data_IF_460832184860
#
_entry.id   IF_460832184860
#
_cell.length_a   1.000
_cell.length_b   1.000
_cell.length_c   1.000
_cell.angle_alpha   90.00
_cell.angle_beta   90.00
_cell.angle_gamma   90.00
#
_symmetry.space_group_name_H-M   'P 1'
#
loop_
_entity.id
_entity.type
_entity.pdbx_description
1 polymer ?
#
# COMPACT_ATOMS: atom_id res chain seq x y z
N UNK A 1 0.91 -7.61 -45.34
CA UNK A 1 1.52 -7.37 -44.35
C UNK A 1 0.86 -7.57 -43.23
N UNK A 2 1.14 -8.00 -42.41
CA UNK A 2 0.29 -8.58 -41.14
C UNK A 2 -0.38 -7.43 -40.22
N UNK A 3 -1.49 -7.04 -39.89
CA UNK A 3 -1.95 -5.40 -38.85
C UNK A 3 -1.52 -5.33 -37.14
N UNK A 4 -1.01 -6.77 -37.45
CA UNK A 4 -0.56 -6.62 -35.54
C UNK A 4 1.20 -5.71 -35.87
N UNK A 5 1.41 -6.23 -36.47
CA UNK A 5 3.38 -6.51 -36.34
C UNK A 5 3.90 -6.06 -37.88
N UNK A 6 3.31 -5.15 -38.70
CA UNK A 6 3.51 -4.85 -40.34
C UNK A 6 4.47 -5.97 -40.59
N UNK A 7 5.01 -7.17 -40.08
CA UNK A 7 5.62 -8.57 -40.85
C UNK A 7 4.65 -8.83 -42.35
N UNK A 8 5.63 -9.74 -43.42
CA UNK A 8 4.90 -9.99 -44.99
C UNK A 8 4.90 -11.66 -44.27
N UNK A 9 3.38 -11.77 -44.55
CA UNK A 9 2.98 -13.07 -44.36
C UNK A 9 4.02 -13.65 -45.35
N UNK A 10 5.22 -14.83 -44.86
CA UNK A 10 5.04 -16.30 -46.42
C UNK A 10 3.37 -17.35 -46.70
N UNK A 11 4.05 -17.09 -47.76
CA UNK A 11 3.37 -17.57 -48.64
C UNK A 11 2.60 -18.91 -48.19
N UNK A 12 1.41 -18.67 -47.84
CA UNK A 12 0.04 -19.98 -47.57
C UNK A 12 0.16 -20.45 -45.97
N UNK A 13 0.74 -18.92 -45.09
CA UNK A 13 1.19 -19.01 -44.01
C UNK A 13 -0.56 -18.38 -43.07
N UNK A 14 -1.02 -19.34 -42.87
CA UNK A 14 -1.89 -19.24 -41.66
C UNK A 14 -2.04 -18.48 -40.80
N UNK A 15 -0.98 -18.64 -40.17
CA UNK A 15 -0.97 -17.49 -38.83
C UNK A 15 0.40 -16.53 -39.22
N UNK A 16 0.72 -15.64 -38.94
CA UNK A 16 1.91 -15.05 -38.55
C UNK A 16 3.04 -15.30 -38.08
N UNK A 17 4.33 -15.68 -38.68
CA UNK A 17 5.11 -16.28 -38.39
C UNK A 17 6.01 -15.44 -37.19
N UNK A 18 5.73 -14.00 -36.88
CA UNK A 18 6.61 -13.19 -35.97
C UNK A 18 5.35 -13.17 -34.77
N UNK A 19 4.16 -13.41 -34.70
CA UNK A 19 3.40 -12.49 -33.69
C UNK A 19 2.57 -13.63 -33.56
N UNK A 20 1.96 -14.42 -34.34
CA UNK A 20 0.98 -16.00 -34.49
C UNK A 20 -0.67 -15.09 -34.80
N UNK A 21 -0.43 -14.47 -35.68
CA UNK A 21 -1.95 -13.60 -36.10
C UNK A 21 -2.59 -14.08 -37.03
N UNK A 22 -3.60 -14.60 -36.69
CA UNK A 22 -4.38 -15.63 -37.87
C UNK A 22 -4.82 -14.62 -39.05
N UNK A 23 -4.50 -15.04 -40.30
CA UNK A 23 -4.71 -15.05 -41.47
C UNK A 23 -6.43 -15.03 -41.78
N UNK A 24 -7.16 -14.53 -41.51
CA UNK A 24 -8.57 -14.94 -41.90
C UNK A 24 -9.78 -13.17 -42.19
N UNK A 25 -10.31 -13.15 -42.53
CA UNK A 25 -11.19 -12.61 -43.41
C UNK A 25 -12.58 -13.65 -43.09
N UNK A 26 -13.42 -13.18 -42.03
CA UNK A 26 -15.23 -14.09 -42.12
C UNK A 26 -16.07 -13.20 -42.74
N UNK A 27 -16.49 -13.72 -43.87
CA UNK A 27 -17.47 -13.27 -44.57
C UNK A 27 -18.61 -13.51 -44.52
N UNK A 28 -19.69 -12.87 -43.30
CA UNK A 28 -20.92 -13.47 -42.82
C UNK A 28 -22.01 -12.56 -43.88
N UNK A 29 -22.85 -12.94 -44.51
CA UNK A 29 -23.68 -12.30 -45.01
C UNK A 29 -25.02 -12.09 -44.11
N UNK A 30 -25.35 -11.24 -43.39
CA UNK A 30 -26.06 -11.38 -42.30
C UNK A 30 -27.38 -10.44 -43.09
N UNK A 31 -28.66 -10.74 -42.68
CA UNK A 31 -30.34 -9.70 -43.28
C UNK A 31 -30.56 -9.22 -41.88
N UNK A 32 -31.41 -7.83 -41.73
CA UNK A 32 -31.10 -7.27 -41.09
C UNK A 32 -32.32 -7.75 -39.99
N UNK A 33 -33.51 -8.49 -39.80
CA UNK A 33 -34.01 -9.01 -38.73
C UNK A 33 -33.49 -10.52 -38.31
N UNK A 34 -32.30 -10.58 -38.33
CA UNK A 34 -31.19 -11.91 -37.63
C UNK A 34 -30.13 -10.70 -37.10
N UNK A 35 -30.02 -9.38 -37.41
CA UNK A 35 -29.13 -8.75 -36.27
C UNK A 35 -30.15 -8.67 -34.96
N UNK A 36 -31.35 -8.18 -34.86
CA UNK A 36 -32.24 -7.69 -33.79
C UNK A 36 -31.82 -8.99 -32.83
N UNK A 37 -32.33 -10.23 -33.34
CA UNK A 37 -32.22 -11.43 -32.27
C UNK A 37 -31.13 -11.63 -32.42
N UNK A 38 -29.98 -11.51 -32.84
CA UNK A 38 -28.77 -11.63 -32.40
C UNK A 38 -28.09 -10.51 -31.08
N UNK A 39 -28.69 -9.65 -31.43
CA UNK A 39 -28.31 -8.48 -30.22
C UNK A 39 -29.42 -8.86 -29.27
N UNK A 40 -30.73 -9.31 -29.61
CA UNK A 40 -31.64 -9.33 -28.42
C UNK A 40 -30.95 -10.94 -27.47
N UNK A 41 -30.53 -11.55 -28.00
CA UNK A 41 -29.61 -13.07 -27.33
C UNK A 41 -28.50 -12.75 -26.69
N UNK A 42 -27.50 -11.98 -27.86
CA UNK A 42 -26.13 -11.75 -27.79
C UNK A 42 -25.75 -10.57 -26.40
N UNK A 43 -26.77 -9.42 -26.14
CA UNK A 43 -26.71 -8.63 -25.09
C UNK A 43 -26.39 -8.69 -23.92
N UNK A 44 -28.08 -9.97 -23.66
CA UNK A 44 -28.19 -10.19 -22.42
C UNK A 44 -27.23 -11.63 -22.01
N UNK A 45 -27.04 -11.91 -22.71
CA UNK A 45 -25.71 -13.54 -22.82
C UNK A 45 -24.08 -12.53 -22.24
N UNK A 46 -23.93 -11.21 -23.09
CA UNK A 46 -22.80 -10.84 -22.86
C UNK A 46 -23.21 -9.74 -21.71
N UNK A 47 -24.08 -9.32 -21.53
CA UNK A 47 -24.28 -8.53 -19.91
C UNK A 47 -24.65 -9.51 -19.00
N UNK A 48 -24.92 -10.49 -19.07
CA UNK A 48 -24.77 -11.76 -17.65
C UNK A 48 -23.38 -12.16 -17.70
N UNK A 49 -22.92 -12.31 -18.58
CA UNK A 49 -21.43 -12.85 -18.57
C UNK A 49 -20.56 -11.99 -18.56
N UNK A 50 -20.69 -10.98 -18.52
CA UNK A 50 -20.24 -9.64 -18.05
C UNK A 50 -20.23 -9.17 -16.32
N UNK A 51 -21.50 -9.33 -15.89
CA UNK A 51 -21.84 -9.05 -14.35
C UNK A 51 -21.64 -10.39 -13.72
N UNK A 52 -21.48 -12.11 -14.13
CA UNK A 52 -20.81 -13.08 -13.87
C UNK A 52 -19.26 -12.91 -13.26
N UNK A 53 -18.60 -12.28 -14.18
CA UNK A 53 -17.13 -12.17 -14.00
C UNK A 53 -16.39 -11.70 -13.12
N UNK A 54 -16.82 -10.38 -12.92
CA UNK A 54 -16.95 -9.83 -11.16
C UNK A 54 -16.82 -10.75 -10.12
N UNK A 55 -17.62 -11.81 -10.20
CA UNK A 55 -17.93 -12.90 -9.03
C UNK A 55 -17.53 -13.92 -9.06
N UNK A 56 -16.53 -14.23 -10.37
CA UNK A 56 -16.06 -15.50 -10.79
C UNK A 56 -14.44 -15.28 -10.94
N UNK A 57 -13.87 -14.48 -11.53
CA UNK A 57 -12.66 -13.91 -11.70
C UNK A 57 -11.59 -12.92 -11.09
N UNK A 58 -12.10 -12.56 -9.66
CA UNK A 58 -11.75 -12.27 -8.75
C UNK A 58 -11.83 -10.27 -9.05
N UNK A 59 -11.14 -9.69 -8.56
CA UNK A 59 -11.04 -8.14 -9.24
C UNK A 59 -10.10 -8.49 -10.14
N UNK A 60 -11.00 -7.55 -11.64
CA UNK A 60 -10.12 -7.37 -12.63
C UNK A 60 -7.97 -6.74 -12.21
N UNK A 61 -7.21 -7.11 -12.99
CA UNK A 61 -5.85 -7.33 -12.80
C UNK A 61 -5.90 -5.39 -13.41
N UNK A 62 -5.29 -4.70 -11.84
CA UNK A 62 -5.64 -3.40 -12.29
C UNK A 62 -4.58 -2.87 -13.18
N UNK A 63 -4.94 -2.46 -14.46
CA UNK A 63 -4.74 -1.54 -15.55
C UNK A 63 -3.35 -0.67 -14.99
N UNK A 64 -1.98 -1.16 -15.14
CA UNK A 64 -0.87 -0.88 -14.54
C UNK A 64 0.15 -2.07 -14.50
N UNK A 65 -0.75 -3.51 -14.59
CA UNK A 65 0.40 -4.72 -14.30
C UNK A 65 0.67 -5.05 -16.24
N UNK A 66 0.42 -4.62 -17.21
CA UNK A 66 0.82 -4.58 -18.12
C UNK A 66 2.50 -3.67 -19.30
N UNK A 67 3.15 -3.08 -18.43
CA UNK A 67 4.42 -2.53 -18.70
C UNK A 67 5.28 -3.09 -18.21
N UNK A 68 5.51 -3.76 -17.23
CA UNK A 68 6.57 -4.76 -16.37
C UNK A 68 6.69 -6.45 -17.00
N UNK A 69 6.42 -6.59 -17.96
CA UNK A 69 6.81 -8.26 -18.65
C UNK A 69 7.57 -8.36 -18.98
N UNK A 70 8.53 -7.42 -19.50
CA UNK A 70 10.34 -7.28 -19.27
C UNK A 70 10.62 -7.06 -18.00
N UNK A 71 10.97 -6.44 -17.22
CA UNK A 71 11.61 -6.48 -15.45
C UNK A 71 10.91 -7.71 -15.04
N UNK A 72 9.72 -7.92 -14.69
CA UNK A 72 9.36 -9.54 -14.16
C UNK A 72 10.28 -10.49 -14.85
N UNK A 73 10.87 -10.60 -16.27
CA UNK A 73 11.60 -11.50 -17.24
C UNK A 73 12.83 -11.40 -16.73
N UNK A 74 13.38 -10.14 -16.46
CA UNK A 74 14.52 -10.45 -15.61
C UNK A 74 14.54 -10.31 -14.37
N UNK A 75 13.85 -9.98 -13.52
CA UNK A 75 13.84 -10.78 -11.93
C UNK A 75 13.72 -12.46 -11.71
N UNK A 76 12.95 -13.08 -12.63
CA UNK A 76 12.56 -14.19 -12.54
C UNK A 76 13.85 -14.99 -13.32
N UNK A 77 14.70 -13.96 -13.77
CA UNK A 77 16.05 -15.31 -14.26
C UNK A 77 17.63 -14.72 -14.06
N UNK A 78 17.28 -13.46 -13.14
CA UNK A 78 18.85 -13.45 -12.29
C UNK A 78 18.31 -13.37 -10.77
N UNK A 79 18.70 -13.83 -10.12
CA UNK A 79 18.88 -13.72 -8.50
C UNK A 79 19.73 -12.27 -8.02
N UNK A 80 19.21 -11.73 -6.66
CA UNK A 80 19.09 -10.41 -6.19
C UNK A 80 20.92 -9.97 -6.53
N UNK A 81 21.85 -11.23 -6.35
CA UNK A 81 23.34 -10.90 -6.54
C UNK A 81 23.47 -10.73 -7.90
N UNK A 82 23.35 -10.68 -8.68
CA UNK A 82 23.19 -10.52 -10.15
C UNK A 82 22.83 -9.20 -10.99
N UNK A 83 21.84 -9.11 -9.82
CA UNK A 83 20.64 -7.68 -10.19
C UNK A 83 22.09 -6.77 -9.48
N UNK A 84 22.40 -6.96 -8.53
CA UNK A 84 23.37 -5.45 -7.85
C UNK A 84 24.59 -6.13 -8.23
N UNK A 85 25.37 -6.96 -9.36
CA UNK A 85 26.34 -6.71 -9.73
C UNK A 85 25.95 -6.09 -10.99
N UNK A 86 24.91 -6.26 -12.10
CA UNK A 86 24.75 -5.18 -13.23
C UNK A 86 24.41 -3.60 -12.88
N UNK A 87 23.75 -3.93 -11.49
CA UNK A 87 23.63 -1.82 -11.40
C UNK A 87 24.98 -1.41 -10.78
N UNK A 88 26.09 -2.33 -10.16
CA UNK A 88 27.51 -1.81 -10.43
C UNK A 88 28.00 -1.08 -11.76
N UNK A 89 27.56 -2.00 -12.59
CA UNK A 89 28.08 -1.85 -14.69
C UNK A 89 26.95 -0.89 -14.77
N UNK A 90 25.98 -0.63 -14.55
CA UNK A 90 25.07 0.53 -15.04
C UNK A 90 24.31 1.37 -13.81
N UNK A 91 24.56 2.07 -12.95
CA UNK A 91 23.98 2.71 -11.92
C UNK A 91 22.79 3.53 -12.42
N UNK A 92 22.70 4.13 -12.82
CA UNK A 92 21.39 4.50 -13.69
C UNK A 92 20.52 4.21 -14.60
N UNK A 93 20.38 2.54 -14.31
CA UNK A 93 19.67 2.05 -15.56
C UNK A 93 18.17 1.22 -15.05
N UNK A 94 17.54 2.14 -15.08
CA UNK A 94 15.63 2.14 -14.53
C UNK A 94 15.33 0.72 -14.33
N UNK A 95 15.55 0.04 -15.31
CA UNK A 95 14.74 -1.67 -16.00
C UNK A 95 15.69 -2.36 -14.43
N UNK A 96 17.08 -2.31 -14.33
CA UNK A 96 17.73 -2.93 -13.28
C UNK A 96 17.11 -2.87 -11.89
N UNK A 97 17.27 -1.04 -12.05
CA UNK A 97 16.77 -0.71 -10.63
C UNK A 97 14.88 -1.09 -10.12
N UNK A 98 14.24 -1.08 -11.19
CA UNK A 98 13.38 -1.88 -10.86
C UNK A 98 13.20 -3.24 -10.60
N UNK A 99 13.85 -4.15 -11.72
CA UNK A 99 13.86 -5.44 -11.33
C UNK A 99 14.43 -6.09 -10.36
N UNK A 100 15.87 -5.01 -9.45
CA UNK A 100 16.27 -5.26 -7.84
C UNK A 100 15.11 -4.81 -7.06
N UNK A 101 14.32 -3.66 -7.08
CA UNK A 101 13.23 -3.27 -6.04
C UNK A 101 11.85 -4.84 -5.91
N UNK A 102 11.67 -5.22 -7.00
CA UNK A 102 10.82 -6.30 -7.48
C UNK A 102 11.28 -7.42 -6.29
N UNK A 103 12.33 -7.66 -6.12
CA UNK A 103 13.05 -8.69 -6.05
C UNK A 103 13.33 -8.67 -4.70
N UNK A 104 13.87 -7.38 -4.11
CA UNK A 104 14.16 -7.27 -2.60
C UNK A 104 12.68 -7.13 -2.17
N UNK A 105 11.80 -6.66 -2.71
CA UNK A 105 10.18 -6.53 -2.35
C UNK A 105 9.89 -8.00 -2.08
N UNK A 106 10.06 -9.02 -3.25
CA UNK A 106 9.60 -10.08 -2.79
C UNK A 106 10.35 -11.27 -0.83
N UNK A 107 11.48 -10.69 -1.08
CA UNK A 107 12.64 -11.41 -0.23
C UNK A 107 12.40 -11.02 1.22
N UNK A 108 11.52 -9.36 0.94
CA UNK A 108 10.90 -9.06 2.29
C UNK A 108 9.91 -9.56 2.51
N UNK A 109 8.87 -10.24 1.86
CA UNK A 109 7.59 -10.70 1.71
C UNK A 109 7.47 -12.13 2.36
N UNK A 110 8.62 -12.93 1.87
CA UNK A 110 8.96 -13.74 2.31
C UNK A 110 9.48 -14.51 4.00
N UNK A 111 9.73 -13.04 4.15
CA UNK A 111 10.37 -13.53 5.68
C UNK A 111 9.65 -12.91 6.85
N UNK A 112 8.98 -13.33 7.69
CA UNK A 112 8.51 -12.64 9.22
C UNK A 112 8.85 -12.42 9.87
N UNK A 113 10.27 -11.69 9.73
CA UNK A 113 10.69 -10.46 10.72
C UNK A 113 12.17 -10.34 8.98
N UNK A 114 11.59 -9.45 8.15
CA UNK A 114 13.28 -9.32 7.08
C UNK A 114 14.17 -8.66 8.21
N UNK A 115 15.54 -8.70 7.39
CA UNK A 115 16.65 -7.71 8.20
C UNK A 115 16.31 -6.14 7.74
N UNK A 116 16.55 -5.40 8.97
CA UNK A 116 16.38 -4.29 8.56
C UNK A 116 17.43 -3.27 7.45
N UNK A 117 18.21 -4.29 7.44
CA UNK A 117 19.31 -3.94 6.19
C UNK A 117 18.57 -3.88 5.52
N UNK A 118 17.77 -4.99 4.60
CA UNK A 118 17.13 -5.47 3.34
C UNK A 118 15.69 -4.21 3.22
N UNK A 119 15.47 -3.65 4.06
CA UNK A 119 14.25 -2.73 4.08
C UNK A 119 15.23 -1.41 3.89
N UNK A 120 16.36 -1.24 4.36
CA UNK A 120 17.26 0.09 3.96
C UNK A 120 17.58 0.05 2.67
N UNK A 121 17.98 -1.34 1.70
CA UNK A 121 18.85 -1.13 0.54
C UNK A 121 17.60 -1.08 -0.31
N UNK A 122 15.83 -1.49 0.16
CA UNK A 122 15.18 -1.33 -0.83
C UNK A 122 14.87 0.36 -1.50
N UNK A 123 14.17 0.37 0.03
CA UNK A 123 14.24 2.09 0.17
C UNK A 123 15.26 2.82 -0.82
N UNK A 124 16.58 2.55 -0.47
CA UNK A 124 18.03 3.13 -1.50
C UNK A 124 17.86 2.80 -3.12
N UNK A 125 17.26 2.02 -3.21
CA UNK A 125 17.11 1.52 -4.85
C UNK A 125 15.75 2.47 -5.03
N UNK A 126 14.42 2.14 -4.82
CA UNK A 126 13.40 3.31 -4.90
C UNK A 126 13.57 4.72 -4.62
N UNK A 127 14.58 5.25 -4.29
CA UNK A 127 14.98 6.52 -4.06
C UNK A 127 16.20 6.52 -5.42
N UNK A 128 16.45 5.92 -6.04
CA UNK A 128 17.56 6.19 -7.15
C UNK A 128 16.18 5.68 -8.23
N UNK A 129 15.27 5.01 -8.56
CA UNK A 129 13.96 4.84 -9.14
C UNK A 129 13.53 6.48 -9.14
N UNK A 130 13.05 6.55 -8.01
CA UNK A 130 12.80 8.29 -8.07
C UNK A 130 13.51 9.50 -8.66
N UNK A 131 14.76 9.33 -8.68
CA UNK A 131 15.78 10.13 -9.37
C UNK A 131 15.81 10.05 -10.83
N UNK A 132 15.60 9.17 -11.25
CA UNK A 132 15.50 8.93 -12.90
C UNK A 132 14.51 9.66 -13.33
N UNK A 133 13.24 8.91 -12.51
CA UNK A 133 11.83 9.06 -12.74
C UNK A 133 11.24 9.40 -11.55
N UNK A 134 10.72 10.81 -11.25
CA UNK A 134 10.27 11.39 -9.81
C UNK A 134 8.72 11.26 -10.01
N UNK A 135 8.19 10.21 -11.37
CA UNK A 135 6.90 9.76 -11.06
C UNK A 135 6.38 8.56 -11.43
N UNK A 136 7.24 7.66 -11.05
CA UNK A 136 7.52 6.21 -10.87
C UNK A 136 6.21 6.04 -9.76
N UNK A 137 5.21 5.48 -10.58
CA UNK A 137 4.48 5.75 -9.21
C UNK A 137 4.54 4.47 -8.26
N UNK A 138 5.29 2.83 -8.97
CA UNK A 138 5.09 1.89 -8.50
C UNK A 138 5.80 2.23 -7.15
N UNK A 139 7.44 3.11 -7.30
CA UNK A 139 7.99 3.31 -6.45
C UNK A 139 7.67 4.21 -5.32
N UNK A 140 7.06 5.19 -5.81
CA UNK A 140 6.36 5.89 -4.88
C UNK A 140 5.43 5.34 -3.70
N UNK A 141 4.47 4.00 -4.59
CA UNK A 141 3.60 3.32 -3.64
C UNK A 141 4.04 2.69 -2.76
N UNK A 142 5.86 2.11 -3.48
CA UNK A 142 5.77 0.94 -2.52
C UNK A 142 6.59 1.86 -1.10
N UNK A 143 7.08 2.91 -1.61
CA UNK A 143 7.37 4.16 -0.09
C UNK A 143 6.99 4.23 0.70
N UNK A 144 5.55 4.41 0.25
CA UNK A 144 4.08 4.68 1.09
C UNK A 144 4.20 3.28 2.22
N UNK A 145 4.37 2.17 1.40
CA UNK A 145 3.55 1.11 1.80
C UNK A 145 4.74 0.91 3.20
N UNK A 146 5.98 1.36 3.31
CA UNK A 146 6.92 1.08 3.64
C UNK A 146 6.85 2.18 4.99
N UNK A 147 6.38 3.54 4.55
CA UNK A 147 6.37 4.21 5.46
C UNK A 147 5.49 3.89 6.40
N UNK A 148 4.13 3.49 6.07
CA UNK A 148 2.85 3.36 7.12
C UNK A 148 3.18 1.90 7.30
N UNK A 149 3.67 1.05 7.15
CA UNK A 149 4.27 -0.11 8.11
C UNK A 149 4.95 -0.03 8.95
N UNK A 150 6.21 0.76 8.90
CA UNK A 150 7.22 1.51 9.68
C UNK A 150 6.54 2.46 11.00
N UNK A 151 5.50 2.90 10.67
CA UNK A 151 4.55 3.82 11.31
C UNK A 151 5.29 5.15 11.17
N UNK A 152 5.66 5.28 10.62
CA UNK A 152 6.61 6.94 9.74
C UNK A 152 5.25 7.21 8.94
N UNK A 153 3.71 7.68 9.69
CA UNK A 153 2.88 7.87 9.01
C UNK A 153 3.35 10.02 8.31
N UNK A 154 3.77 10.53 8.93
CA UNK A 154 4.26 11.32 8.40
C UNK A 154 4.67 11.56 6.63
N UNK A 155 5.63 10.47 6.37
CA UNK A 155 6.28 10.24 5.60
C UNK A 155 5.38 9.34 4.24
N UNK A 156 4.54 8.20 5.03
CA UNK A 156 3.50 7.68 4.42
C UNK A 156 2.41 8.69 3.59
N UNK A 157 1.87 9.70 4.39
CA UNK A 157 1.05 10.91 3.89
C UNK A 157 1.52 11.59 2.72
N UNK A 158 2.87 11.90 2.60
CA UNK A 158 3.51 12.47 1.68
C UNK A 158 3.13 11.73 0.60
N UNK A 159 3.62 10.45 0.56
CA UNK A 159 4.15 9.29 -0.71
C UNK A 159 2.74 9.36 -1.39
N UNK A 160 1.82 8.64 -0.21
CA UNK A 160 0.39 8.46 -1.05
C UNK A 160 -0.18 9.83 -1.10
N UNK A 161 -0.27 11.27 -0.69
CA UNK A 161 -0.92 12.44 -1.82
C UNK A 161 -0.13 12.48 -3.02
N UNK A 162 1.44 12.18 -3.11
CA UNK A 162 2.09 12.27 -4.55
C UNK A 162 1.80 10.59 -5.46
N UNK A 163 1.49 9.45 -4.77
CA UNK A 163 0.70 8.41 -5.29
C UNK A 163 -0.63 8.81 -6.24
N UNK A 164 -1.59 9.50 -5.41
CA UNK A 164 -2.87 9.92 -5.74
C UNK A 164 -3.37 11.25 -6.50
N UNK A 165 -2.36 12.08 -6.69
CA UNK A 165 -2.07 12.69 -7.85
C UNK A 165 -1.96 12.22 -9.03
N UNK A 166 -1.17 11.12 -8.91
CA UNK A 166 -0.96 10.57 -10.33
C UNK A 166 -2.33 9.79 -10.84
N UNK A 167 -2.72 8.87 -9.50
CA UNK A 167 -3.84 7.83 -9.33
C UNK A 167 -4.95 7.88 -8.91
N UNK A 168 -5.75 9.35 -9.06
CA UNK A 168 -6.79 10.07 -8.14
C UNK A 168 -8.13 9.00 -8.04
N UNK A 169 -8.28 8.37 -8.83
CA UNK A 169 -9.33 6.88 -8.67
C UNK A 169 -9.01 5.91 -7.84
N UNK A 170 -7.43 5.56 -7.23
CA UNK A 170 -7.38 4.18 -6.83
C UNK A 170 -7.94 4.01 -5.13
N UNK A 171 -9.09 3.49 -5.20
CA UNK A 171 -9.80 3.76 -3.94
C UNK A 171 -9.32 2.78 -2.87
N UNK A 172 -8.08 1.99 -2.84
CA UNK A 172 -7.70 1.10 -2.51
C UNK A 172 -6.46 1.75 -1.85
N UNK A 173 -5.71 2.56 -2.60
CA UNK A 173 -4.23 3.47 -1.95
C UNK A 173 -5.22 4.21 -1.01
N UNK A 174 -6.65 5.50 -1.57
CA UNK A 174 -7.18 6.16 -0.85
C UNK A 174 -7.28 5.62 0.64
N UNK A 175 -8.10 4.40 0.48
CA UNK A 175 -8.42 3.81 2.10
C UNK A 175 -7.20 3.64 2.89
N UNK A 176 -5.99 3.43 2.45
CA UNK A 176 -5.06 3.25 3.45
C UNK A 176 -4.18 4.94 3.81
N UNK A 177 -4.64 5.54 2.72
CA UNK A 177 -4.19 6.96 3.51
C UNK A 177 -5.09 7.40 4.18
N UNK A 178 -6.70 7.54 4.26
CA UNK A 178 -7.58 7.75 5.48
C UNK A 178 -6.64 7.27 6.66
N UNK A 179 -6.42 5.91 6.26
CA UNK A 179 -6.25 4.97 7.77
C UNK A 179 -4.68 5.81 8.33
N UNK A 180 -3.49 6.18 7.51
CA UNK A 180 -2.72 6.99 7.70
C UNK A 180 -3.24 8.27 8.46
N UNK A 181 -4.08 9.17 7.53
CA UNK A 181 -4.62 10.56 8.62
C UNK A 181 -5.14 9.91 9.81
N UNK A 182 -5.74 8.86 9.94
CA UNK A 182 -6.38 8.65 11.14
C UNK A 182 -5.03 8.65 12.43
N UNK A 183 -4.03 7.95 11.72
CA UNK A 183 -3.29 7.49 12.71
C UNK A 183 -2.20 9.05 12.89
N UNK A 184 -2.35 10.24 12.32
CA UNK A 184 -2.09 11.13 12.29
C UNK A 184 -3.26 12.28 13.16
N UNK A 185 -4.26 11.60 13.73
CA UNK A 185 -4.95 12.59 14.27
C UNK A 185 -6.02 13.28 13.22
N UNK A 186 -5.56 13.59 11.58
CA UNK A 186 -6.67 14.18 10.81
C UNK A 186 -7.86 13.77 10.70
N UNK A 187 -8.40 13.47 11.71
CA UNK A 187 -10.33 12.71 12.00
C UNK A 187 -10.59 13.11 10.99
N UNK A 188 -11.05 14.42 10.83
CA UNK A 188 -11.93 15.32 10.14
C UNK A 188 -12.00 14.80 8.22
N UNK A 189 -10.30 14.72 8.11
CA UNK A 189 -10.15 14.43 6.52
C UNK A 189 -9.87 12.63 6.69
N UNK A 190 -9.85 12.38 7.28
CA UNK A 190 -10.09 10.98 7.18
C UNK A 190 -10.89 10.38 6.93
N UNK A 191 -11.95 11.11 7.70
CA UNK A 191 -13.57 10.88 7.49
C UNK A 191 -14.37 11.18 6.16
N UNK A 192 -13.63 12.37 6.03
CA UNK A 192 -14.18 12.79 4.94
C UNK A 192 -13.38 12.22 3.12
N UNK A 193 -12.82 11.28 3.15
CA UNK A 193 -11.63 10.99 2.41
C UNK A 193 -12.97 9.17 2.76
N UNK A 194 -12.85 8.60 3.68
CA UNK A 194 -13.69 7.51 3.57
C UNK A 194 -15.23 7.73 2.92
N UNK A 195 -15.42 8.94 3.22
CA UNK A 195 -16.85 8.76 2.67
C UNK A 195 -17.55 9.06 1.31
N UNK A 196 -16.29 10.03 0.53
CA UNK A 196 -15.60 9.57 -0.90
C UNK A 196 -15.53 8.27 -1.65
N UNK A 197 -14.82 7.13 -0.64
CA UNK A 197 -14.91 5.78 -0.94
C UNK A 197 -16.16 5.29 -0.97
N UNK A 198 -16.67 5.74 -0.04
CA UNK A 198 -17.94 4.86 1.16
C UNK A 198 -19.23 5.07 -0.29
N UNK A 199 -19.80 6.53 -1.15
CA UNK A 199 -20.14 6.80 -1.86
C UNK A 199 -20.03 6.17 -3.49
N UNK A 200 -19.23 5.62 -3.47
CA UNK A 200 -18.45 4.92 -5.10
C UNK A 200 -18.59 3.34 -4.63
N UNK A 201 -17.75 2.96 -3.15
CA UNK A 201 -18.15 1.33 -2.84
C UNK A 201 -18.78 1.41 -1.28
N UNK A 202 -20.17 1.01 -1.31
CA UNK A 202 -20.56 1.48 -0.09
C UNK A 202 -21.00 0.31 1.00
N UNK A 203 -20.57 -0.67 0.26
CA UNK A 203 -20.15 -1.84 1.30
C UNK A 203 -18.51 -2.05 1.18
N UNK A 204 -17.78 -1.41 0.73
CA UNK A 204 -16.51 -1.72 0.80
C UNK A 204 -16.06 -1.93 2.73
N UNK A 205 -16.15 -3.25 2.79
CA UNK A 205 -15.51 -4.09 4.00
C UNK A 205 -14.21 -2.75 4.94
N UNK A 206 -12.93 -2.64 3.95
CA UNK A 206 -12.09 -1.79 4.63
C UNK A 206 -12.37 -0.13 5.18
N UNK A 207 -13.46 0.34 4.33
CA UNK A 207 -13.81 1.73 4.44
C UNK A 207 -14.35 1.84 5.64
N UNK A 208 -15.85 0.82 6.24
CA UNK A 208 -16.02 0.70 6.85
C UNK A 208 -15.34 0.26 8.27
N UNK A 209 -14.17 -0.89 7.84
CA UNK A 209 -13.38 -0.53 8.94
C UNK A 209 -12.64 0.53 9.62
N UNK A 210 -12.36 1.31 8.62
CA UNK A 210 -11.82 2.08 8.85
C UNK A 210 -12.59 3.38 9.55
N UNK A 211 -14.26 3.82 8.98
CA UNK A 211 -14.39 4.80 9.71
C UNK A 211 -14.75 4.03 11.12
N UNK A 212 -14.86 2.94 11.46
CA UNK A 212 -14.88 2.82 13.03
C UNK A 212 -14.37 2.84 13.81
N UNK A 213 -12.55 2.61 13.05
CA UNK A 213 -11.86 2.81 14.17
C UNK A 213 -11.48 4.13 13.95
N UNK A 214 -11.47 5.16 12.64
CA UNK A 214 -11.62 6.48 12.89
C UNK A 214 -12.35 7.31 13.76
N UNK A 215 -13.95 6.61 13.73
CA UNK A 215 -14.93 7.43 14.73
C UNK A 215 -14.62 6.58 16.33
N UNK A 216 -13.95 5.94 16.68
CA UNK A 216 -13.23 4.94 17.44
C UNK A 216 -12.08 6.18 18.31
N UNK A 217 -11.44 6.78 17.56
CA UNK A 217 -10.53 7.58 17.77
C UNK A 217 -10.57 8.57 17.87
N UNK A 218 -11.68 9.51 17.68
CA UNK A 218 -12.41 10.70 17.99
C UNK A 218 -13.23 10.09 19.33
N UNK A 219 -13.52 9.10 19.87
CA UNK A 219 -13.99 9.26 20.81
C UNK A 219 -15.69 8.70 20.86
N UNK A 220 -16.02 8.63 19.39
CA UNK A 220 -17.50 8.79 19.11
C UNK A 220 -18.23 6.40 19.21
N UNK A 221 -18.58 6.98 20.21
CA UNK A 221 -18.08 4.97 20.53
C UNK A 221 -19.46 4.88 19.88
N UNK A 222 -20.94 5.46 19.55
CA UNK A 222 -21.83 4.65 19.29
C UNK A 222 -21.66 4.84 17.79
N UNK A 223 -21.05 5.26 16.78
CA UNK A 223 -20.92 5.26 15.63
C UNK A 223 -20.09 4.72 15.16
N UNK A 224 -18.53 4.43 15.89
CA UNK A 224 -17.69 3.45 15.90
C UNK A 224 -18.36 2.36 15.88
N UNK A 225 -19.19 2.21 16.76
CA UNK A 225 -20.27 0.26 16.60
C UNK A 225 -20.88 0.26 15.58
N UNK A 226 -21.60 1.60 15.29
CA UNK A 226 -22.49 1.04 14.08
C UNK A 226 -21.48 0.81 12.21
N UNK A 227 -20.89 1.11 12.79
CA UNK A 227 -19.58 1.47 11.35
C UNK A 227 -18.99 -0.29 11.13
N UNK A 228 -18.96 -0.56 13.21
CA UNK A 228 -17.58 -2.31 12.74
C UNK A 228 -18.76 -3.15 12.42
N UNK A 229 -20.86 -2.79 13.06
CA UNK A 229 -21.66 -3.99 12.58
C UNK A 229 -21.76 -3.86 10.99
N UNK A 230 -21.89 -3.16 10.63
CA UNK A 230 -21.77 -2.90 9.26
C UNK A 230 -20.21 -3.57 8.43
N UNK A 231 -19.23 -3.15 8.88
CA UNK A 231 -18.15 -3.67 7.96
C UNK A 231 -18.37 -5.05 8.41
N UNK A 232 -18.54 -5.77 9.81
CA UNK A 232 -18.78 -7.28 10.07
C UNK A 232 -19.67 -8.17 8.70
N UNK A 233 -20.94 -6.96 9.06
CA UNK A 233 -21.65 -7.58 7.88
C UNK A 233 -21.75 -7.56 6.22
N UNK A 234 -20.18 -6.99 5.75
CA UNK A 234 -19.72 -6.90 4.69
C UNK A 234 -18.55 -7.42 4.56
N UNK A 235 -17.97 -8.11 5.56
CA UNK A 235 -16.83 -8.91 5.78
C UNK A 235 -16.90 -10.03 4.27
N UNK A 236 -15.24 -10.34 3.53
CA UNK A 236 -15.64 -11.46 2.25
C UNK A 236 -15.48 -12.70 2.64
N UNK A 237 -15.16 -13.46 4.19
CA UNK A 237 -15.38 -13.99 4.72
C UNK A 237 -15.82 -13.96 6.54
N UNK A 238 -16.53 -15.33 6.89
CA UNK A 238 -16.63 -15.39 8.25
C UNK A 238 -15.09 -15.45 9.09
N UNK A 239 -14.02 -15.46 8.51
CA UNK A 239 -12.86 -15.45 9.56
C UNK A 239 -12.24 -14.12 9.15
N UNK A 240 -12.53 -13.21 8.10
CA UNK A 240 -11.70 -11.87 8.68
C UNK A 240 -12.61 -10.79 9.30
N UNK A 241 -13.82 -11.41 8.88
CA UNK A 241 -14.82 -10.73 10.24
C UNK A 241 -14.73 -10.83 11.31
N UNK A 242 -14.58 -12.22 11.62
CA UNK A 242 -14.26 -12.35 13.28
C UNK A 242 -12.54 -11.72 13.46
N UNK A 243 -11.43 -11.95 12.58
CA UNK A 243 -10.40 -11.22 13.36
C UNK A 243 -10.35 -9.80 13.52
N UNK A 244 -11.27 -9.11 12.43
CA UNK A 244 -11.17 -7.52 12.45
C UNK A 244 -12.10 -7.28 13.91
N UNK A 245 -13.37 -8.17 14.15
CA UNK A 245 -14.07 -7.74 15.34
C UNK A 245 -12.63 -7.46 16.53
N UNK A 246 -12.52 -9.18 16.74
CA UNK A 246 -11.02 -9.14 17.84
C UNK A 246 -10.16 -8.41 17.90
N UNK A 247 -9.48 -7.62 16.35
CA UNK A 247 -9.09 -6.34 16.62
C UNK A 247 -9.33 -5.31 17.02
N UNK A 248 -10.95 -5.30 16.61
CA UNK A 248 -11.92 -3.89 16.90
C UNK A 248 -11.79 -3.94 18.71
N UNK A 249 -11.99 -4.91 19.22
CA UNK A 249 -12.52 -4.91 20.15
C UNK A 249 -11.53 -4.43 21.56
N UNK A 250 -10.04 -5.44 20.96
CA UNK A 250 -8.58 -4.70 21.59
C UNK A 250 -8.61 -3.51 21.04
N UNK A 251 -8.83 -2.63 20.54
CA UNK A 251 -8.26 -1.39 20.18
C UNK A 251 -9.39 -0.62 21.29
N UNK A 252 -10.48 -1.13 21.37
CA UNK A 252 -11.48 -0.58 22.58
C UNK A 252 -10.90 -0.41 24.14
N UNK A 253 -10.82 -1.50 24.39
CA UNK A 253 -10.15 -1.85 25.30
C UNK A 253 -8.70 -0.92 26.29
N UNK A 254 -8.13 -0.93 24.53
CA UNK A 254 -7.09 0.45 24.99
C UNK A 254 -7.37 1.52 25.20
N UNK A 255 -8.40 1.76 23.84
CA UNK A 255 -8.55 3.24 24.54
C UNK A 255 -9.36 3.87 26.09
N UNK A 256 -10.54 2.28 26.06
CA UNK A 256 -10.87 2.78 28.03
C UNK A 256 -9.96 3.04 28.94
N UNK A 257 -9.02 2.04 28.95
CA UNK A 257 -7.88 1.78 29.50
C UNK A 257 -7.17 3.09 29.42
N UNK A 258 -6.73 4.19 28.66
CA UNK A 258 -6.02 5.40 28.20
C UNK A 258 -6.82 6.59 28.78
N UNK A 259 -8.21 6.43 28.57
CA UNK A 259 -8.94 7.55 29.86
C UNK A 259 -9.05 7.11 31.08
N UNK A 260 -9.03 6.38 31.47
CA UNK A 260 -8.48 5.95 32.96
C UNK A 260 -7.34 6.61 33.66
N UNK A 261 -5.46 6.72 32.79
CA UNK A 261 -4.76 6.82 32.77
C UNK A 261 -4.65 8.14 33.40
N UNK A 262 -5.47 8.91 32.24
CA UNK A 262 -5.47 10.54 32.16
C UNK A 262 -6.06 11.14 32.91
N UNK A 263 -6.84 10.28 33.84
CA UNK A 263 -7.86 11.17 35.33
C UNK A 263 -7.21 11.00 36.48
N UNK A 264 -5.85 10.41 36.42
CA UNK A 264 -5.24 10.77 37.90
C UNK A 264 -4.38 11.89 37.88
N UNK A 265 -5.06 12.96 38.94
CA UNK A 265 -3.58 14.07 38.59
C UNK A 265 -1.92 13.68 39.18
N UNK A 266 -0.98 14.17 38.52
CA UNK A 266 0.19 14.11 38.47
C UNK A 266 0.90 15.50 39.22
N UNK A 267 0.76 15.89 40.00
CA UNK A 267 1.64 17.19 40.05
C UNK A 267 2.74 17.47 39.24
N UNK A 268 2.96 18.15 38.38
CA UNK A 268 3.51 19.04 37.59
C UNK A 268 4.63 19.79 38.67
N UNK A 269 6.23 19.92 38.33
CA UNK A 269 7.07 20.40 38.51
C UNK A 269 8.61 20.75 37.68
N UNK A 270 8.20 22.00 37.18
CA UNK A 270 8.85 22.82 35.78
C UNK A 270 10.72 22.10 35.77
N UNK A 271 11.38 22.01 35.02
CA UNK A 271 12.63 22.20 34.35
C UNK A 271 12.84 22.00 32.91
N UNK A 272 13.94 22.40 32.08
CA UNK A 272 13.51 22.44 30.45
C UNK A 272 13.95 21.24 30.18
N UNK A 273 14.46 20.32 30.85
CA UNK A 273 14.52 18.66 30.19
C UNK A 273 13.08 18.35 30.33
N UNK A 274 12.15 18.94 30.77
CA UNK A 274 10.32 18.63 30.86
C UNK A 274 10.24 18.75 29.20
N UNK A 275 10.63 19.97 28.43
CA UNK A 275 10.17 20.03 26.89
C UNK A 275 10.41 18.65 25.79
N UNK A 276 11.85 18.08 26.29
CA UNK A 276 12.79 17.20 25.41
C UNK A 276 12.05 15.88 25.87
N UNK A 277 11.58 15.35 27.17
CA UNK A 277 10.83 14.64 27.53
C UNK A 277 9.53 14.44 27.36
N UNK A 278 8.77 15.16 27.26
CA UNK A 278 6.83 15.54 26.99
C UNK A 278 7.28 15.10 25.61
N UNK A 279 8.31 16.04 24.73
CA UNK A 279 8.68 15.37 22.95
C UNK A 279 8.55 14.14 23.07
N UNK A 280 9.64 13.38 23.46
CA UNK A 280 9.39 12.07 22.89
C UNK A 280 8.87 11.19 23.79
N UNK A 281 7.83 11.56 25.04
CA UNK A 281 6.49 10.63 25.56
C UNK A 281 5.44 10.47 24.70
N UNK A 282 5.32 12.05 23.97
CA UNK A 282 4.00 11.94 23.11
C UNK A 282 4.02 11.44 21.71
N UNK A 283 5.69 11.67 21.23
CA UNK A 283 6.13 10.93 19.96
C UNK A 283 5.39 9.69 19.81
N UNK A 284 4.29 9.39 18.63
CA UNK A 284 4.06 8.10 18.31
C UNK A 284 4.93 7.03 18.53
N UNK A 285 5.94 7.16 18.05
CA UNK A 285 6.73 5.54 17.50
C UNK A 285 7.67 5.62 18.89
N UNK A 286 8.39 6.78 19.30
CA UNK A 286 9.61 6.75 20.04
C UNK A 286 8.90 6.83 21.84
N UNK A 287 7.69 7.30 21.87
CA UNK A 287 6.93 7.32 22.95
C UNK A 287 6.97 5.62 23.81
N UNK A 288 6.02 5.09 23.42
CA UNK A 288 6.02 3.76 23.93
C UNK A 288 7.83 3.00 24.30
N UNK A 289 8.42 3.44 23.23
CA UNK A 289 10.43 2.83 23.70
C UNK A 289 10.87 3.93 24.62
N UNK A 290 10.00 4.70 25.22
CA UNK A 290 10.95 5.92 25.55
C UNK A 290 11.44 5.46 27.26
N UNK A 291 12.27 5.37 27.80
CA UNK A 291 12.23 5.21 29.22
C UNK A 291 12.58 6.39 30.22
N UNK A 292 13.66 7.07 29.91
CA UNK A 292 13.77 7.93 30.33
C UNK A 292 15.16 8.65 29.92
N UNK A 293 15.47 9.65 30.62
CA UNK A 293 16.44 10.81 30.02
C UNK A 293 17.26 11.35 30.93
N UNK A 294 18.57 10.96 31.29
CA UNK A 294 19.25 11.65 31.79
C UNK A 294 20.57 12.75 31.46
N UNK A 295 20.35 13.95 31.92
CA UNK A 295 21.25 15.20 31.57
C UNK A 295 22.56 15.00 32.37
N UNK A 296 23.65 14.96 31.40
CA UNK A 296 25.04 15.13 31.64
C UNK A 296 25.56 16.29 31.68
N UNK A 297 25.38 17.10 30.87
CA UNK A 297 25.67 18.48 31.08
C UNK A 297 24.33 19.75 30.45
N UNK A 298 24.74 20.86 30.16
CA UNK A 298 23.75 21.58 29.58
C UNK A 298 23.39 21.35 27.86
N UNK A 299 24.36 21.10 27.21
CA UNK A 299 24.26 20.57 26.16
C UNK A 299 24.27 18.69 25.71
N UNK A 300 24.34 17.79 26.69
CA UNK A 300 24.71 16.58 26.67
C UNK A 300 23.44 16.12 27.03
N UNK A 301 22.63 15.06 26.26
CA UNK A 301 21.95 14.12 27.13
C UNK A 301 22.55 12.70 27.14
N UNK A 302 21.69 11.76 27.83
CA UNK A 302 21.86 10.56 27.71
C UNK A 302 20.25 9.64 27.09
N UNK A 303 20.09 9.43 25.97
CA UNK A 303 18.30 9.16 26.44
C UNK A 303 18.23 7.28 26.35
N UNK A 304 17.42 6.89 26.95
CA UNK A 304 17.14 5.38 27.24
C UNK A 304 15.91 5.11 26.68
N UNK A 305 16.25 3.86 25.58
CA UNK A 305 14.71 3.45 24.99
C UNK A 305 14.70 1.67 25.30
N UNK A 306 13.88 1.49 25.31
CA UNK A 306 13.68 0.21 25.71
C UNK A 306 13.39 -0.45 23.99
N UNK A 307 14.02 -1.68 24.52
CA UNK A 307 13.72 -2.29 22.93
C UNK A 307 14.09 -1.94 21.48
N UNK A 308 15.34 -0.77 21.25
CA UNK A 308 15.71 -0.18 20.52
C UNK A 308 16.65 -0.80 19.91
N UNK A 309 16.43 -0.53 18.79
CA UNK A 309 16.61 -2.07 17.39
C UNK A 309 18.46 -1.93 17.46
N UNK A 310 18.89 -1.26 17.73
CA UNK A 310 20.76 -1.02 17.94
C UNK A 310 21.24 -1.83 17.19
N UNK A 311 20.74 -3.11 17.04
CA UNK A 311 21.60 -4.57 15.68
C UNK A 311 21.17 -4.06 14.35
N UNK A 312 19.85 -3.89 14.19
CA UNK A 312 19.47 -3.65 12.44
C UNK A 312 19.79 -2.20 12.18
N UNK A 313 20.93 -0.88 12.96
CA UNK A 313 20.72 -0.10 12.37
C UNK A 313 21.90 -0.10 11.22
N UNK A 314 21.96 0.27 10.34
CA UNK A 314 23.82 0.60 9.00
C UNK A 314 24.69 0.82 10.28
N UNK A 315 25.94 0.85 9.60
CA UNK A 315 26.70 0.56 10.80
C UNK A 315 27.20 2.53 10.92
N UNK A 316 27.07 3.09 9.66
CA UNK A 316 27.44 4.81 9.69
C UNK A 316 26.26 5.01 10.51
N UNK A 317 25.10 4.66 10.83
CA UNK A 317 23.90 5.19 12.21
C UNK A 317 24.60 4.37 13.61
N UNK A 318 24.51 3.67 13.53
CA UNK A 318 25.51 3.04 14.81
C UNK A 318 26.39 3.25 15.43
N UNK A 319 27.39 3.89 14.69
CA UNK A 319 28.76 4.92 14.78
C UNK A 319 28.49 5.95 15.19
N UNK A 320 27.49 6.41 15.51
CA UNK A 320 26.99 7.99 15.96
C UNK A 320 25.95 7.90 17.31
N UNK A 321 25.58 6.50 17.40
CA UNK A 321 25.26 6.18 18.65
C UNK A 321 26.14 5.90 20.15
#
# INVERSE_FOLDING_TARGET
SCPKCSTAYAANARFCENCGWKRGRVYVKFTPLRIILTLLVAIPLWYAGYTAQDNLAGPKPIAGASENHFARSIAASEGVEKLRASLKAHPDNIEILHALADSLGEELMAQEKPPQELVFELIDVLNQILKVDPKDGQAILTLANISYNSQAFDKAREFFERYLELNPSDLRVKNVYASTLTFLGEYSLAQETLFQIKQQDPKNFLTLANLSINSLQQGELSQANQWKDEAISNAPTDAEAKRYETFFNSLLESHESSKVATSSDIPHTSSQSDGLEEFLRSHPIAGPKFERIDRESKAKFKIYFHDFPMSGMPKFVKDKF
#
